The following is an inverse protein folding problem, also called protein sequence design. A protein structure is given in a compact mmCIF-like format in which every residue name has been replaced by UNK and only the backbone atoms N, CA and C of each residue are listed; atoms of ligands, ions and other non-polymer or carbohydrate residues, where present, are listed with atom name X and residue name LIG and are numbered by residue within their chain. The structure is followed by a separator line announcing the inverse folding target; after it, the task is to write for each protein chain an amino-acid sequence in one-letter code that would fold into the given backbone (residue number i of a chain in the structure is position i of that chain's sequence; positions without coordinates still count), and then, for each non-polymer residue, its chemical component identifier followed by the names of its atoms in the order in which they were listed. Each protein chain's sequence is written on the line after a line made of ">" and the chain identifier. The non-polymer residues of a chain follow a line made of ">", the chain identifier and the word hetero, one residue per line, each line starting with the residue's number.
data_IF_997549986449
#
_entry.id   IF_997549986449
#
_cell.length_a   1.000
_cell.length_b   1.000
_cell.length_c   1.000
_cell.angle_alpha   90.00
_cell.angle_beta   90.00
_cell.angle_gamma   90.00
#
_symmetry.space_group_name_H-M   'P 1'
#
loop_
_entity.id
_entity.type
_entity.pdbx_description
1 polymer ?
#
# COMPACT_ATOMS: atom_id res chain seq x y z
N UNK A 1 -14.12 -1.57 -18.31
CA UNK A 1 -15.15 -2.82 -17.49
C UNK A 1 -14.25 -3.70 -16.86
N UNK A 2 -14.03 -3.69 -15.98
CA UNK A 2 -13.00 -5.11 -15.22
C UNK A 2 -13.72 -5.84 -15.41
N UNK A 3 -14.11 -7.31 -15.56
CA UNK A 3 -14.76 -8.42 -15.43
C UNK A 3 -14.12 -9.60 -14.25
N UNK A 4 -14.93 -9.06 -13.05
CA UNK A 4 -15.72 -9.83 -12.18
C UNK A 4 -15.53 -11.28 -12.83
N UNK A 5 -15.09 -12.23 -11.95
CA UNK A 5 -15.11 -13.58 -12.63
C UNK A 5 -16.32 -14.27 -12.39
N UNK A 6 -16.91 -15.16 -13.30
CA UNK A 6 -17.83 -15.70 -13.61
C UNK A 6 -18.27 -16.90 -12.75
N UNK A 7 -19.72 -16.54 -12.50
CA UNK A 7 -20.36 -16.69 -10.95
C UNK A 7 -20.68 -18.42 -11.10
N UNK A 8 -21.00 -18.89 -9.61
CA UNK A 8 -21.98 -20.04 -9.63
C UNK A 8 -22.86 -19.87 -8.84
N UNK A 9 -23.75 -19.93 -8.87
CA UNK A 9 -25.22 -19.38 -9.06
C UNK A 9 -26.01 -19.83 -7.18
N UNK A 10 -25.02 -20.53 -6.63
CA UNK A 10 -25.83 -20.99 -5.28
C UNK A 10 -24.34 -20.68 -4.11
N UNK A 11 -23.42 -19.49 -4.03
CA UNK A 11 -22.34 -19.20 -3.10
C UNK A 11 -22.99 -18.32 -2.19
N UNK A 12 -22.90 -18.42 -1.12
CA UNK A 12 -23.32 -17.38 0.32
C UNK A 12 -22.75 -16.29 -0.18
N UNK A 13 -23.66 -15.28 0.00
CA UNK A 13 -22.92 -13.62 0.31
C UNK A 13 -21.90 -13.57 1.54
N UNK A 14 -21.49 -13.93 2.04
CA UNK A 14 -20.61 -13.88 2.67
C UNK A 14 -18.88 -14.63 2.27
N UNK A 15 -19.26 -15.27 1.19
CA UNK A 15 -18.07 -15.50 0.22
C UNK A 15 -17.97 -14.76 -0.58
N UNK A 16 -18.10 -13.79 -1.06
CA UNK A 16 -17.81 -12.69 -1.71
C UNK A 16 -16.62 -12.36 -1.44
N UNK A 17 -15.65 -12.03 -2.19
CA UNK A 17 -14.04 -10.97 -2.26
C UNK A 17 -14.19 -9.96 -2.35
N UNK A 18 -14.05 -9.40 -0.92
CA UNK A 18 -13.95 -7.71 -0.75
C UNK A 18 -12.64 -7.41 -0.67
N UNK A 19 -12.11 -5.93 -0.82
CA UNK A 19 -11.21 -5.07 -0.76
C UNK A 19 -11.60 -4.41 0.80
N UNK A 20 -10.68 -5.14 1.71
CA UNK A 20 -10.55 -4.89 2.95
C UNK A 20 -10.10 -3.89 3.70
N UNK A 21 -8.99 -3.46 3.21
CA UNK A 21 -7.63 -2.30 3.07
C UNK A 21 -6.58 -2.20 1.88
N UNK A 22 -6.40 -1.29 1.70
CA UNK A 22 -4.90 -0.60 0.69
C UNK A 22 -4.07 0.33 2.15
N UNK A 23 -2.80 -0.40 1.98
CA UNK A 23 -1.79 -0.12 2.93
C UNK A 23 -0.59 0.90 1.35
N UNK A 24 -0.46 2.36 1.92
CA UNK A 24 0.13 2.74 1.26
C UNK A 24 1.97 2.89 2.22
N UNK A 25 3.00 2.41 1.79
CA UNK A 25 4.33 2.77 2.48
C UNK A 25 5.15 3.43 1.68
N UNK A 26 5.90 4.26 1.86
CA UNK A 26 6.69 4.69 1.40
C UNK A 26 8.11 4.73 3.05
N UNK A 27 9.02 4.03 2.22
CA UNK A 27 10.45 3.84 3.27
C UNK A 27 11.60 4.54 2.65
N UNK A 28 11.95 5.53 3.03
CA UNK A 28 13.12 6.16 2.51
C UNK A 28 14.31 5.72 2.56
N UNK A 29 14.88 4.91 3.91
CA UNK A 29 16.02 4.39 3.68
C UNK A 29 16.99 5.11 4.87
N UNK A 30 16.89 6.36 5.12
CA UNK A 30 17.15 7.90 5.72
C UNK A 30 16.72 8.08 6.30
N UNK A 31 17.24 8.81 7.64
CA UNK A 31 16.13 9.61 8.17
C UNK A 31 16.40 11.34 8.08
N UNK A 32 15.36 11.91 8.41
CA UNK A 32 15.26 13.81 8.21
C UNK A 32 14.32 13.98 6.83
N UNK A 33 14.42 14.43 6.05
CA UNK A 33 13.71 15.70 5.24
C UNK A 33 13.01 14.86 4.15
N UNK A 34 13.25 14.25 3.52
CA UNK A 34 12.78 12.71 3.06
C UNK A 34 11.82 12.64 3.08
N UNK A 35 11.34 11.51 4.79
CA UNK A 35 10.29 11.24 5.41
C UNK A 35 9.73 12.03 5.29
N UNK A 36 9.84 13.36 5.93
CA UNK A 36 8.85 14.46 6.25
C UNK A 36 7.69 15.03 4.72
N UNK A 37 8.73 14.69 3.83
CA UNK A 37 8.46 15.70 2.30
C UNK A 37 7.30 14.10 2.05
N UNK A 38 7.76 13.07 2.04
CA UNK A 38 7.01 12.01 1.43
C UNK A 38 5.94 11.96 2.09
N UNK A 39 5.93 12.25 3.55
CA UNK A 39 4.73 12.22 4.39
C UNK A 39 3.66 13.51 3.68
N UNK A 40 4.00 14.62 3.25
CA UNK A 40 3.40 15.45 3.08
C UNK A 40 2.44 14.84 1.51
N UNK A 41 3.31 14.45 0.59
CA UNK A 41 3.10 13.89 -0.68
C UNK A 41 1.92 12.81 0.01
N UNK A 42 1.79 11.93 1.08
CA UNK A 42 0.71 11.17 1.25
C UNK A 42 -0.42 11.47 1.85
N UNK A 43 -0.62 12.56 2.13
CA UNK A 43 -1.65 13.80 2.63
C UNK A 43 -2.51 13.94 1.77
N UNK A 44 -1.29 14.83 0.97
CA UNK A 44 -2.03 15.10 -0.29
C UNK A 44 -2.47 14.27 -1.44
N UNK A 45 -2.19 12.66 -1.00
CA UNK A 45 -2.78 11.75 -2.13
C UNK A 45 -4.15 10.86 -1.37
N UNK A 46 -4.36 10.97 0.35
CA UNK A 46 -5.15 10.23 0.94
C UNK A 46 -5.73 11.38 1.42
N UNK A 47 -5.89 12.28 1.70
CA UNK A 47 -6.39 13.36 2.47
C UNK A 47 -6.21 13.01 4.02
N UNK A 48 -5.75 11.56 4.55
CA UNK A 48 -5.30 11.13 5.83
C UNK A 48 -3.83 11.68 6.41
N UNK A 49 -3.83 11.20 7.72
CA UNK A 49 -2.77 11.67 8.62
C UNK A 49 -1.99 10.60 8.96
N UNK A 50 -0.26 10.80 7.96
CA UNK A 50 0.24 9.45 8.15
C UNK A 50 0.86 9.03 9.26
N UNK A 51 1.29 8.10 9.69
CA UNK A 51 1.17 7.31 10.35
C UNK A 51 3.10 7.21 10.49
N UNK A 52 3.68 7.47 11.07
CA UNK A 52 5.66 7.34 11.09
C UNK A 52 6.13 6.24 11.65
N UNK A 53 6.41 5.45 11.08
CA UNK A 53 7.03 3.93 11.94
C UNK A 53 8.80 4.52 12.18
N UNK A 54 9.29 4.12 13.39
CA UNK A 54 10.16 3.83 14.00
C UNK A 54 11.13 2.99 13.78
N UNK A 55 12.46 3.31 13.78
CA UNK A 55 13.59 2.37 13.18
C UNK A 55 13.76 1.06 14.77
N UNK A 56 13.15 -0.14 14.55
CA UNK A 56 13.98 -0.80 15.70
C UNK A 56 15.05 -1.46 15.92
N UNK A 57 15.94 -1.37 15.14
CA UNK A 57 17.29 -1.35 15.12
C UNK A 57 18.18 -0.79 14.36
N UNK A 58 19.21 -0.16 15.28
CA UNK A 58 20.84 0.80 14.55
C UNK A 58 21.42 0.42 13.65
N UNK A 59 21.31 0.30 12.18
CA UNK A 59 21.82 -0.31 11.23
C UNK A 59 23.01 0.58 10.27
N UNK A 60 24.41 0.55 10.56
CA UNK A 60 25.18 1.24 10.46
C UNK A 60 24.92 1.26 8.59
N UNK A 61 25.00 0.49 7.38
CA UNK A 61 24.98 0.63 6.42
C UNK A 61 24.04 1.80 5.64
N UNK A 62 22.70 1.52 6.35
CA UNK A 62 21.38 2.97 5.77
C UNK A 62 21.98 4.14 6.75
N UNK A 63 23.17 4.09 8.22
CA UNK A 63 23.08 5.72 8.52
C UNK A 63 21.69 5.31 9.43
N UNK A 64 21.11 4.77 10.10
CA UNK A 64 19.91 4.60 10.49
C UNK A 64 20.55 4.23 12.13
N UNK A 65 20.09 5.09 13.20
CA UNK A 65 19.69 5.02 14.60
C UNK A 65 18.66 4.62 14.78
N UNK A 66 18.25 3.91 16.38
CA UNK A 66 17.42 3.46 17.39
C UNK A 66 16.47 4.75 16.89
N UNK A 67 14.87 4.56 17.47
CA UNK A 67 13.74 4.95 17.03
C UNK A 67 13.99 6.00 16.25
N UNK A 68 14.91 6.21 15.26
CA UNK A 68 14.71 7.62 14.20
C UNK A 68 13.51 7.07 13.14
N UNK A 69 12.76 8.07 12.95
CA UNK A 69 11.26 8.08 11.90
C UNK A 69 12.38 7.59 10.12
N UNK A 70 11.84 6.69 9.93
CA UNK A 70 12.58 6.10 8.23
C UNK A 70 11.51 5.97 7.48
N UNK A 71 10.27 5.93 8.05
CA UNK A 71 8.97 5.21 6.92
C UNK A 71 7.68 5.85 7.46
N UNK A 72 6.87 6.31 6.63
CA UNK A 72 5.70 6.55 6.55
C UNK A 72 4.35 5.89 5.56
N UNK A 73 3.33 5.30 6.23
CA UNK A 73 2.17 4.49 5.78
C UNK A 73 0.98 5.01 6.00
N UNK A 74 -0.08 4.91 5.19
CA UNK A 74 -1.62 5.25 5.38
C UNK A 74 -2.21 4.02 5.26
N UNK A 75 -3.12 4.08 5.93
CA UNK A 75 -4.19 2.50 5.41
C UNK A 75 -5.83 3.23 5.29
N UNK A 76 -5.90 2.95 3.84
CA UNK A 76 -7.08 3.70 3.45
C UNK A 76 -8.28 2.03 3.26
N UNK A 77 -9.07 2.85 3.26
CA UNK A 77 -10.68 1.85 3.35
C UNK A 77 -11.79 2.30 2.60
N UNK A 78 -12.63 1.61 2.35
CA UNK A 78 -13.57 2.46 1.88
C UNK A 78 -13.60 2.14 0.43
N UNK A 79 -14.05 3.85 -0.47
CA UNK A 79 -14.31 3.63 -1.29
C UNK A 79 -13.03 4.86 -2.11
N UNK A 80 -12.68 5.67 -0.75
CA UNK A 80 -11.19 6.01 -1.50
C UNK A 80 -10.01 4.72 -1.69
N UNK A 81 -10.63 3.76 -0.98
CA UNK A 81 -9.01 2.88 -1.38
C UNK A 81 -9.19 2.13 -2.99
N UNK A 82 -10.90 2.22 -3.55
CA UNK A 82 -11.09 1.54 -4.82
C UNK A 82 -10.55 2.70 -5.80
N UNK A 83 -10.60 3.77 -5.85
CA UNK A 83 -10.29 5.15 -6.19
C UNK A 83 -8.40 5.15 -6.74
N UNK A 84 -8.09 4.80 -5.40
CA UNK A 84 -6.70 4.60 -5.54
C UNK A 84 -5.94 3.38 -6.56
N UNK A 85 -6.92 2.17 -6.22
CA UNK A 85 -6.44 1.14 -6.83
C UNK A 85 -7.11 1.36 -8.44
N UNK A 86 -7.94 1.60 -8.72
CA UNK A 86 -7.91 2.20 -10.31
C UNK A 86 -6.80 3.04 -11.17
N UNK A 87 -6.65 4.25 -10.02
CA UNK A 87 -5.70 4.99 -10.81
C UNK A 87 -4.04 4.51 -10.06
N UNK A 88 -3.83 3.69 -9.55
CA UNK A 88 -2.72 2.85 -9.44
C UNK A 88 -2.39 1.45 -10.32
N UNK A 89 -3.22 0.55 -10.93
CA UNK A 89 -3.38 0.13 -11.77
C UNK A 89 -3.14 0.39 -13.56
N UNK A 90 -3.80 1.81 -13.40
CA UNK A 90 -3.78 2.45 -14.60
C UNK A 90 -1.95 3.18 -14.73
N UNK A 91 -1.35 2.55 -13.92
CA UNK A 91 -0.12 2.73 -14.24
C UNK A 91 1.24 2.03 -14.44
N UNK A 92 -0.12 1.00 -13.82
CA UNK A 92 0.91 -0.33 -14.36
C UNK A 92 0.44 -1.30 -15.68
N UNK A 93 -0.19 -0.33 -16.36
CA UNK A 93 -1.03 -1.22 -17.39
C UNK A 93 -1.91 -2.20 -17.64
N UNK A 94 -2.17 -2.63 -15.87
CA UNK A 94 -3.07 -3.27 -15.59
C UNK A 94 -2.86 -4.56 -15.45
N UNK A 95 -1.50 -4.65 -15.68
CA UNK A 95 -0.80 -5.66 -16.10
C UNK A 95 -0.06 -6.16 -14.52
N UNK A 96 -0.59 -7.33 -13.71
CA UNK A 96 -0.29 -8.12 -12.79
C UNK A 96 0.89 -9.36 -12.89
N UNK A 97 1.56 -9.49 -12.71
CA UNK A 97 2.35 -10.52 -12.76
C UNK A 97 1.80 -11.87 -11.46
N UNK A 98 1.76 -13.12 -12.15
CA UNK A 98 1.21 -14.04 -10.94
C UNK A 98 1.62 -13.86 -9.69
N UNK A 99 3.49 -13.92 -9.42
CA UNK A 99 4.40 -13.89 -8.48
C UNK A 99 3.88 -12.32 -7.58
N UNK A 100 3.02 -11.88 -7.91
CA UNK A 100 2.79 -10.96 -7.17
C UNK A 100 1.66 -11.10 -5.90
N UNK A 101 0.52 -11.99 -6.72
CA UNK A 101 -0.01 -12.54 -5.32
C UNK A 101 0.28 -13.75 -4.54
N UNK A 102 0.26 -13.28 -3.21
CA UNK A 102 0.36 -14.40 -1.63
C UNK A 102 -0.63 -15.05 -2.03
N UNK A 103 -0.14 -16.43 -1.34
CA UNK A 103 -1.33 -17.42 -1.06
C UNK A 103 -2.74 -17.50 -0.67
N UNK A 104 -2.67 -15.93 0.08
CA UNK A 104 -3.91 -15.02 0.90
C UNK A 104 -4.68 -14.61 0.02
N UNK A 105 -4.03 -14.41 -1.27
CA UNK A 105 -4.83 -13.13 -2.26
C UNK A 105 -4.44 -11.66 -2.01
N UNK A 106 -3.53 -11.62 -0.88
CA UNK A 106 -3.01 -10.41 -0.85
C UNK A 106 -1.89 -9.67 -2.10
N UNK A 107 -1.72 -8.88 -2.57
CA UNK A 107 -0.95 -8.61 -4.03
C UNK A 107 -0.43 -7.33 -3.46
N UNK A 108 1.16 -7.53 -3.63
CA UNK A 108 1.63 -5.89 -3.74
C UNK A 108 2.76 -5.60 -4.94
N UNK A 109 1.93 -4.44 -5.45
CA UNK A 109 2.49 -3.47 -6.65
C UNK A 109 3.41 -2.42 -6.17
N UNK A 110 4.92 -3.61 -6.02
CA UNK A 110 6.22 -2.38 -5.63
C UNK A 110 6.81 -2.58 -7.15
N UNK A 111 6.61 -0.99 -7.27
CA UNK A 111 7.93 -0.85 -8.39
C UNK A 111 8.98 -0.26 -7.52
N UNK A 112 10.13 -0.40 -8.25
CA UNK A 112 11.37 -0.77 -7.12
C UNK A 112 12.01 0.32 -6.57
#
# INVERSE_FOLDING_TARGET
>A
EISCATMGESDNVMREMKIEKLVLNISAGESGDRVTRAAKVLQQLTDQEPVFSRARYTVRSFGIRRNEKIACHVTVRGDKAKEIISKGLAVKEFELKRRNFSGNGNWGGGDL
#
